data_IF_507069276242
#
_entry.id   IF_507069276242
#
_cell.length_a   1.000
_cell.length_b   1.000
_cell.length_c   1.000
_cell.angle_alpha   90.00
_cell.angle_beta   90.00
_cell.angle_gamma   90.00
#
_symmetry.space_group_name_H-M   'P 1'
#
loop_
_entity.id
_entity.type
_entity.pdbx_description
1 polymer ?
#
# COMPACT_ATOMS: atom_id res chain seq x y z
N UNK A 1 -11.34 26.48 3.44
CA UNK A 1 -10.74 25.56 3.06
C UNK A 1 -10.75 25.08 4.55
N UNK A 2 -11.37 23.92 5.19
CA UNK A 2 -11.44 23.74 6.45
C UNK A 2 -10.35 22.42 6.59
N UNK A 3 -9.40 22.82 6.86
CA UNK A 3 -8.34 22.16 7.57
C UNK A 3 -8.83 21.67 8.78
N UNK A 4 -8.36 20.22 8.64
CA UNK A 4 -8.61 19.05 9.48
C UNK A 4 -8.23 20.36 11.42
N UNK A 5 -8.35 19.10 12.29
CA UNK A 5 -8.36 19.79 13.84
C UNK A 5 -6.48 19.82 14.03
N UNK A 6 -6.05 18.67 13.09
CA UNK A 6 -4.39 18.19 13.39
C UNK A 6 -3.84 19.27 12.32
N UNK A 7 -4.38 19.57 11.23
CA UNK A 7 -3.75 19.92 10.35
C UNK A 7 -3.57 21.18 10.96
N UNK A 8 -4.60 22.30 11.55
CA UNK A 8 -4.54 23.60 12.23
C UNK A 8 -3.42 23.47 13.39
N UNK A 9 -3.18 22.95 14.24
CA UNK A 9 -2.13 22.18 14.88
C UNK A 9 -0.95 22.13 14.60
N UNK A 10 -0.32 21.33 13.48
CA UNK A 10 0.37 21.22 12.96
C UNK A 10 1.30 22.72 12.28
N UNK A 11 -0.30 23.07 11.38
CA UNK A 11 0.28 24.64 10.76
C UNK A 11 0.91 25.54 11.87
N UNK A 12 0.42 25.69 12.90
CA UNK A 12 -0.19 26.80 13.83
C UNK A 12 1.74 26.01 14.73
N UNK A 13 1.93 24.97 14.70
CA UNK A 13 3.60 24.88 15.41
C UNK A 13 4.39 25.42 14.75
N UNK A 14 4.08 24.65 13.03
CA UNK A 14 5.23 24.37 12.48
C UNK A 14 5.36 25.44 11.22
N UNK A 15 4.59 26.06 10.54
CA UNK A 15 4.00 26.15 9.24
C UNK A 15 4.93 27.54 8.79
N UNK A 16 5.41 28.34 9.71
CA UNK A 16 6.20 29.42 9.53
C UNK A 16 7.61 29.13 9.42
N UNK A 17 8.59 27.66 9.74
CA UNK A 17 9.35 27.34 9.85
C UNK A 17 9.56 27.00 8.53
N UNK A 18 8.05 26.03 7.68
CA UNK A 18 8.69 25.61 6.62
C UNK A 18 7.85 26.14 4.84
N UNK A 19 7.30 27.29 5.88
CA UNK A 19 7.02 28.60 4.71
C UNK A 19 7.60 28.46 3.09
N UNK A 20 8.99 28.81 3.48
CA UNK A 20 10.08 29.05 2.35
C UNK A 20 10.17 27.94 1.72
N UNK A 21 11.10 26.70 2.32
CA UNK A 21 11.22 25.77 1.38
C UNK A 21 10.27 24.88 1.05
N UNK A 22 9.02 24.83 1.79
CA UNK A 22 7.90 24.23 0.98
C UNK A 22 7.14 25.11 -0.35
N UNK A 23 7.40 26.24 0.02
CA UNK A 23 6.55 26.94 -1.15
C UNK A 23 7.86 27.02 -2.65
N UNK A 24 9.22 26.72 -2.22
CA UNK A 24 9.96 26.74 -3.04
C UNK A 24 10.11 25.30 -4.08
N UNK A 25 9.52 24.47 -3.34
CA UNK A 25 9.45 23.07 -3.67
C UNK A 25 8.33 22.82 -4.75
N UNK A 26 8.50 22.78 -6.20
CA UNK A 26 7.52 23.27 -7.25
C UNK A 26 7.07 21.71 -7.25
N UNK A 27 7.74 20.50 -6.80
CA UNK A 27 7.72 19.19 -7.25
C UNK A 27 6.45 18.86 -5.66
N UNK A 28 6.67 19.15 -5.39
CA UNK A 28 5.59 18.90 -3.89
C UNK A 28 3.96 20.22 -4.31
N UNK A 29 4.55 21.06 -4.93
CA UNK A 29 2.98 21.89 -5.15
C UNK A 29 2.66 21.17 -6.24
N UNK A 30 3.05 21.12 -7.30
CA UNK A 30 2.47 19.63 -8.42
C UNK A 30 2.05 18.76 -7.80
N UNK A 31 2.39 18.04 -7.40
CA UNK A 31 1.70 16.78 -6.43
C UNK A 31 0.62 16.69 -5.68
N UNK A 32 0.49 18.19 -4.71
CA UNK A 32 -0.75 18.46 -3.99
C UNK A 32 -1.83 18.67 -5.28
N UNK A 33 -1.58 19.53 -6.00
CA UNK A 33 -2.27 20.24 -7.08
C UNK A 33 -3.30 18.84 -7.68
N UNK A 34 -2.20 18.23 -8.38
CA UNK A 34 -2.41 16.85 -9.19
C UNK A 34 -3.34 15.83 -8.30
N UNK A 35 -2.97 15.92 -6.88
CA UNK A 35 -3.68 15.02 -6.08
C UNK A 35 -4.84 15.75 -5.37
N UNK A 36 -5.62 16.31 -6.16
CA UNK A 36 -6.72 17.27 -5.88
C UNK A 36 -6.71 17.44 -3.93
N UNK A 37 -5.24 17.40 -3.48
CA UNK A 37 -5.30 17.85 -1.86
C UNK A 37 -5.57 19.30 -1.50
N UNK A 38 -6.83 19.83 -0.86
CA UNK A 38 -6.93 21.13 -0.87
C UNK A 38 -6.06 21.34 0.87
N UNK A 39 -4.80 21.78 0.22
CA UNK A 39 -4.10 22.01 1.28
C UNK A 39 -2.59 22.91 0.84
N UNK A 40 -2.16 24.22 1.28
CA UNK A 40 -0.96 24.41 1.08
C UNK A 40 0.42 23.71 1.27
N UNK A 41 1.02 23.52 0.48
CA UNK A 41 2.74 22.82 0.89
C UNK A 41 3.16 23.23 2.00
N UNK A 42 3.19 24.41 2.52
CA UNK A 42 3.72 24.74 4.02
C UNK A 42 2.68 23.90 5.17
N UNK A 43 1.61 23.75 4.92
CA UNK A 43 0.43 22.64 5.54
C UNK A 43 0.61 21.35 5.60
N UNK A 44 0.84 20.84 4.48
CA UNK A 44 1.97 19.47 4.20
C UNK A 44 3.04 19.34 5.09
N UNK A 45 3.54 19.89 4.58
CA UNK A 45 4.96 19.96 4.94
C UNK A 45 4.92 19.69 6.66
N UNK A 46 4.48 20.49 7.36
CA UNK A 46 4.12 20.85 8.74
C UNK A 46 3.49 19.43 9.27
N UNK A 47 2.22 18.64 8.82
CA UNK A 47 1.84 17.54 9.27
C UNK A 47 2.63 16.37 9.05
N UNK A 48 3.39 16.05 7.54
CA UNK A 48 4.35 15.36 7.50
C UNK A 48 5.47 15.24 8.90
N UNK A 49 6.04 16.20 8.85
CA UNK A 49 6.90 16.67 10.18
C UNK A 49 6.23 15.96 11.48
N UNK A 50 5.36 16.64 12.21
CA UNK A 50 4.96 16.36 13.43
C UNK A 50 4.29 15.14 13.35
N UNK A 51 4.03 14.38 12.39
CA UNK A 51 3.61 12.97 12.63
C UNK A 51 4.24 12.07 12.66
N UNK A 52 5.89 12.40 11.54
CA UNK A 52 6.70 11.51 12.06
C UNK A 52 7.65 11.73 12.89
N UNK A 53 7.60 13.07 14.31
CA UNK A 53 7.70 13.06 15.39
C UNK A 53 6.71 12.65 16.12
N UNK A 54 5.83 12.30 16.02
CA UNK A 54 4.97 11.69 16.98
C UNK A 54 4.53 10.31 16.88
N UNK A 55 5.50 9.72 15.52
CA UNK A 55 5.50 8.07 15.09
C UNK A 55 6.76 7.73 16.33
N UNK A 56 7.64 8.78 15.87
CA UNK A 56 9.00 8.47 16.41
C UNK A 56 9.07 8.76 18.01
N UNK A 57 8.57 9.67 18.89
CA UNK A 57 8.05 9.65 19.88
C UNK A 57 7.35 8.59 20.51
N UNK A 58 6.55 7.92 19.97
CA UNK A 58 5.71 6.63 20.43
C UNK A 58 6.78 5.01 20.39
N UNK A 59 7.77 5.14 19.06
CA UNK A 59 8.36 4.52 18.71
C UNK A 59 9.67 4.32 19.91
N UNK A 60 10.05 5.58 19.88
CA UNK A 60 11.08 5.63 21.43
C UNK A 60 10.44 4.99 22.78
N UNK A 61 9.42 5.45 23.06
CA UNK A 61 8.51 4.76 24.24
C UNK A 61 8.41 3.50 24.21
N UNK A 62 7.64 2.65 22.97
CA UNK A 62 7.86 1.13 22.66
C UNK A 62 8.97 0.85 22.88
N UNK A 63 10.51 1.36 22.52
CA UNK A 63 11.61 1.04 22.98
C UNK A 63 11.77 1.00 24.32
N UNK A 64 11.48 1.86 25.11
CA UNK A 64 11.65 2.39 26.37
C UNK A 64 11.07 1.01 27.72
N UNK A 65 10.11 0.81 27.01
CA UNK A 65 9.25 -0.37 28.11
C UNK A 65 9.89 -1.62 28.14
N UNK A 66 11.00 -2.15 26.83
CA UNK A 66 12.27 -3.22 27.10
C UNK A 66 12.98 -2.83 27.67
N UNK A 67 13.29 -1.84 28.59
CA UNK A 67 14.73 -1.54 29.84
C UNK A 67 14.25 -0.92 30.61
N UNK A 68 12.85 -0.98 30.69
CA UNK A 68 12.13 -0.35 32.07
C UNK A 68 12.76 -1.28 33.15
N UNK A 69 13.12 -0.94 34.45
CA UNK A 69 13.53 -1.63 35.39
C UNK A 69 11.86 -2.48 35.89
N UNK A 70 12.24 -3.84 36.11
CA UNK A 70 11.47 -4.88 36.93
C UNK A 70 9.90 -5.49 36.59
N UNK A 71 9.75 -3.85 35.33
CA UNK A 71 8.96 -4.40 34.71
C UNK A 71 8.94 -5.25 32.69
N UNK A 72 10.46 -4.82 32.45
CA UNK A 72 10.72 -4.49 31.11
C UNK A 72 11.12 -6.28 31.01
N UNK A 73 10.61 -6.06 29.41
CA UNK A 73 10.80 -7.56 28.93
C UNK A 73 12.61 -8.24 29.05
N UNK A 74 13.11 -6.89 29.29
CA UNK A 74 14.94 -7.79 29.01
C UNK A 74 14.79 -8.14 30.77
N UNK A 75 14.53 -7.21 31.74
CA UNK A 75 14.83 -7.31 33.03
C UNK A 75 14.07 -9.18 33.33
N UNK A 76 12.49 -9.21 32.87
CA UNK A 76 11.63 -10.51 33.30
C UNK A 76 12.39 -10.88 32.54
N UNK A 77 13.24 -10.96 30.94
CA UNK A 77 14.05 -12.57 30.11
C UNK A 77 15.16 -12.51 31.29
N UNK A 78 16.00 -12.02 31.78
CA UNK A 78 17.45 -11.68 32.87
C UNK A 78 16.90 -12.29 34.27
N UNK A 79 15.66 -12.33 34.73
CA UNK A 79 15.11 -13.06 36.26
C UNK A 79 15.05 -14.53 35.90
N UNK A 80 14.89 -15.31 34.73
CA UNK A 80 14.93 -16.47 34.74
C UNK A 80 16.57 -17.21 34.19
N UNK A 81 16.21 -18.56 35.09
CA UNK A 81 17.27 -19.82 34.64
C UNK A 81 17.75 -19.99 33.98
N UNK A 82 19.05 -19.78 33.29
CA UNK A 82 19.42 -20.68 31.95
C UNK A 82 19.57 -21.88 32.04
N UNK A 83 18.88 -22.38 30.76
CA UNK A 83 18.37 -23.70 30.55
C UNK A 83 19.77 -24.62 30.75
N UNK A 84 20.99 -24.31 30.51
CA UNK A 84 22.11 -25.42 30.39
C UNK A 84 22.25 -25.38 32.08
N UNK A 85 21.53 -24.36 32.91
CA UNK A 85 21.94 -24.55 34.21
C UNK A 85 21.07 -25.33 35.30
N UNK A 86 19.71 -25.63 34.29
CA UNK A 86 19.07 -25.92 34.92
C UNK A 86 18.68 -27.26 35.24
N UNK A 87 19.73 -28.76 34.78
CA UNK A 87 19.41 -30.00 34.66
C UNK A 87 20.65 -30.03 36.03
N UNK A 88 22.22 -29.52 35.73
CA UNK A 88 23.46 -29.19 36.82
C UNK A 88 22.84 -28.72 38.31
N UNK A 89 21.79 -27.97 38.09
CA UNK A 89 21.12 -27.26 39.40
C UNK A 89 20.13 -28.51 40.50
N UNK A 90 19.55 -29.07 39.33
CA UNK A 90 18.27 -29.91 40.40
C UNK A 90 18.91 -31.54 40.59
N UNK A 91 20.35 -32.00 39.65
CA UNK A 91 21.13 -32.80 40.22
C UNK A 91 21.50 -32.21 41.37
N UNK A 92 22.50 -31.52 41.74
CA UNK A 92 22.89 -30.82 42.84
C UNK A 92 22.44 -31.01 43.71
N UNK A 93 21.30 -30.47 43.74
CA UNK A 93 19.95 -30.79 44.67
C UNK A 93 19.66 -31.65 45.17
N UNK A 94 19.47 -32.78 44.34
CA UNK A 94 19.20 -34.31 44.71
C UNK A 94 20.44 -34.66 45.39
N UNK A 95 21.71 -34.42 45.30
CA UNK A 95 22.87 -34.98 46.09
C UNK A 95 23.45 -34.31 47.18
N UNK A 96 22.97 -33.24 46.90
CA UNK A 96 23.03 -32.41 48.57
C UNK A 96 22.23 -31.59 48.98
N UNK A 97 21.20 -32.36 49.63
CA UNK A 97 20.29 -31.66 50.37
C UNK A 97 20.76 -30.79 51.83
N UNK A 98 21.48 -31.43 52.35
CA UNK A 98 22.07 -30.68 53.81
C UNK A 98 22.58 -29.36 53.32
N UNK A 99 23.35 -28.70 51.80
CA UNK A 99 23.05 -28.11 51.70
C UNK A 99 22.66 -26.52 50.41
N UNK A 100 21.53 -26.66 50.68
CA UNK A 100 20.19 -26.41 50.28
C UNK A 100 20.14 -25.01 50.91
N UNK A 101 19.91 -23.81 50.41
CA UNK A 101 19.46 -22.27 51.02
C UNK A 101 18.48 -21.98 50.21
N UNK A 102 17.71 -22.12 50.79
CA UNK A 102 16.13 -21.59 50.04
C UNK A 102 15.61 -20.41 50.03
N UNK A 103 17.22 -19.69 50.81
CA UNK A 103 17.26 -17.76 51.11
C UNK A 103 17.84 -17.23 49.69
N UNK A 104 18.61 -17.92 48.98
CA UNK A 104 19.07 -17.61 47.48
C UNK A 104 18.83 -18.05 46.53
N UNK A 105 18.66 -17.66 45.10
CA UNK A 105 18.28 -17.97 43.57
C UNK A 105 19.23 -19.31 43.82
N UNK A 106 18.18 -20.55 43.08
CA UNK A 106 18.96 -21.71 42.62
C UNK A 106 19.08 -22.73 43.83
N UNK A 107 18.54 -22.31 45.25
CA UNK A 107 18.53 -23.01 46.73
C UNK A 107 20.09 -22.83 46.24
N UNK A 108 20.95 -22.15 46.13
CA UNK A 108 22.32 -22.21 46.57
C UNK A 108 23.63 -22.91 45.53
N UNK A 109 22.66 -23.75 44.70
CA UNK A 109 23.62 -23.93 43.56
C UNK A 109 24.82 -23.42 42.53
N UNK A 110 25.61 -23.72 43.13
CA UNK A 110 27.43 -23.42 42.41
C UNK A 110 27.23 -22.85 41.13
N UNK A 111 26.55 -23.88 40.23
CA UNK A 111 26.17 -23.38 38.93
C UNK A 111 25.25 -22.46 38.55
N UNK A 112 25.07 -22.06 39.67
CA UNK A 112 23.35 -21.14 39.03
C UNK A 112 23.68 -20.19 38.00
N UNK A 113 23.53 -20.02 36.56
CA UNK A 113 23.08 -18.55 36.59
C UNK A 113 22.02 -18.30 35.95
N UNK A 114 21.84 -16.85 35.72
CA UNK A 114 20.52 -15.86 35.06
C UNK A 114 20.67 -16.27 33.79
N UNK A 115 19.73 -15.92 32.57
CA UNK A 115 19.77 -15.75 31.44
C UNK A 115 20.25 -14.10 30.98
N UNK A 116 21.54 -14.04 30.16
CA UNK A 116 21.82 -13.01 29.29
C UNK A 116 21.36 -12.54 28.10
N UNK A 117 20.31 -10.93 28.56
CA UNK A 117 19.77 -10.84 27.04
C UNK A 117 21.45 -10.71 25.71
N UNK A 118 21.27 -11.45 24.76
CA UNK A 118 22.00 -10.68 23.37
C UNK A 118 22.43 -9.13 23.38
N UNK A 119 23.45 -9.17 23.87
CA UNK A 119 23.33 -7.36 23.56
C UNK A 119 23.15 -7.00 22.03
N UNK A 120 23.66 -7.86 21.20
CA UNK A 120 23.55 -7.58 19.66
C UNK A 120 21.83 -7.11 19.17
N UNK A 121 21.23 -8.28 20.12
CA UNK A 121 19.37 -7.75 20.67
C UNK A 121 19.04 -6.23 21.11
N UNK A 122 19.69 -5.95 22.02
CA UNK A 122 20.06 -4.28 22.93
C UNK A 122 19.88 -3.07 21.80
N UNK A 123 21.04 -3.47 21.08
CA UNK A 123 21.53 -2.35 19.82
C UNK A 123 20.54 -2.51 19.05
N UNK A 124 20.33 -4.18 17.93
CA UNK A 124 19.19 -4.14 17.18
C UNK A 124 17.70 -3.15 17.43
N UNK A 125 17.28 -3.14 18.95
CA UNK A 125 16.02 -2.87 19.45
C UNK A 125 16.32 -1.59 19.56
N UNK A 126 17.01 -0.71 19.89
CA UNK A 126 17.72 0.81 20.10
C UNK A 126 17.63 1.37 18.72
N UNK A 127 18.18 0.64 17.83
CA UNK A 127 18.67 1.10 16.30
C UNK A 127 17.38 1.41 15.43
N UNK A 128 16.30 0.10 15.41
CA UNK A 128 15.52 0.00 15.10
C UNK A 128 14.20 0.92 15.33
N UNK A 129 14.24 1.02 16.49
CA UNK A 129 13.28 2.46 16.99
C UNK A 129 13.72 4.03 16.74
N UNK A 130 15.17 4.06 17.25
CA UNK A 130 15.15 5.21 17.28
C UNK A 130 16.03 5.60 15.96
N UNK A 131 16.37 4.41 14.75
CA UNK A 131 16.77 5.30 13.80
C UNK A 131 16.30 4.44 12.58
N UNK A 132 15.11 3.72 12.28
CA UNK A 132 14.66 2.91 11.05
C UNK A 132 13.51 3.39 11.16
N UNK A 133 12.94 3.19 12.16
CA UNK A 133 11.10 3.36 12.62
C UNK A 133 11.32 4.73 12.03
N UNK A 134 12.07 5.95 12.46
CA UNK A 134 11.92 7.84 11.91
C UNK A 134 12.14 7.53 10.86
N UNK A 135 13.78 7.53 10.01
CA UNK A 135 13.76 7.45 8.90
C UNK A 135 13.07 6.89 7.93
N UNK A 136 12.26 5.43 8.11
CA UNK A 136 10.95 5.02 7.24
C UNK A 136 9.84 5.66 7.42
N UNK A 137 9.34 6.33 8.41
CA UNK A 137 7.92 7.20 8.90
C UNK A 137 8.74 8.31 8.22
N UNK A 138 9.57 8.76 7.89
CA UNK A 138 9.76 10.37 7.57
C UNK A 138 9.59 10.15 5.80
N UNK A 139 10.54 9.01 5.24
CA UNK A 139 10.14 8.68 3.88
C UNK A 139 8.61 8.20 3.23
N UNK A 140 8.19 7.85 4.04
CA UNK A 140 6.80 7.27 3.92
C UNK A 140 5.60 8.50 3.95
N UNK A 141 5.50 9.37 5.19
CA UNK A 141 4.80 10.13 5.34
C UNK A 141 4.71 11.16 3.95
N UNK A 142 6.21 11.26 3.46
CA UNK A 142 7.03 12.59 2.71
C UNK A 142 6.32 12.10 1.11
N UNK A 143 6.55 11.01 0.74
CA UNK A 143 5.92 10.19 -0.68
C UNK A 143 4.48 10.37 -0.74
N UNK A 144 3.81 10.78 0.42
CA UNK A 144 1.95 10.27 0.66
C UNK A 144 1.42 11.56 -0.44
N UNK A 145 1.70 12.75 -0.92
CA UNK A 145 1.41 13.35 -1.61
C UNK A 145 1.38 12.96 -3.40
N UNK A 146 2.76 12.31 -3.86
CA UNK A 146 3.03 11.72 -4.77
C UNK A 146 2.19 10.60 -4.58
N UNK A 147 2.06 9.86 -4.29
CA UNK A 147 1.24 8.74 -3.83
C UNK A 147 -0.20 8.40 -4.12
N UNK A 148 -0.71 10.00 -3.63
CA UNK A 148 -2.43 10.20 -3.90
C UNK A 148 -2.45 10.66 -5.45
N UNK A 149 -1.37 11.43 -5.98
CA UNK A 149 -1.18 11.89 -7.06
C UNK A 149 -1.47 10.91 -8.36
N UNK A 150 -0.61 9.73 -7.52
CA UNK A 150 -0.22 8.97 -8.98
C UNK A 150 -2.13 7.68 -8.72
N UNK A 151 -2.15 7.50 -7.48
CA UNK A 151 -3.27 6.85 -7.34
C UNK A 151 -4.75 7.57 -8.21
N UNK A 152 -4.70 8.99 -7.99
CA UNK A 152 -5.63 9.47 -8.99
C UNK A 152 -5.30 9.68 -10.53
N UNK A 153 -3.95 9.49 -10.55
CA UNK A 153 -3.99 9.43 -12.10
C UNK A 153 -4.26 7.87 -12.41
N UNK A 154 -3.94 7.09 -12.03
CA UNK A 154 -4.54 5.96 -12.42
C UNK A 154 -6.22 5.32 -12.97
N UNK A 155 -6.60 6.10 -11.44
CA UNK A 155 -8.17 5.45 -11.23
C UNK A 155 -8.85 6.72 -13.08
N UNK A 156 -8.04 8.08 -13.21
CA UNK A 156 -8.40 8.92 -13.90
C UNK A 156 -8.46 8.69 -15.78
N UNK A 157 -7.02 7.25 -15.77
CA UNK A 157 -6.78 6.91 -17.21
C UNK A 157 -7.86 5.41 -17.05
N UNK A 158 -8.38 4.35 -16.08
CA UNK A 158 -9.67 3.32 -15.52
C UNK A 158 -10.58 4.53 -16.76
N UNK A 159 -11.05 5.67 -16.10
CA UNK A 159 -12.44 5.73 -16.64
C UNK A 159 -12.58 6.86 -17.70
N UNK A 160 -11.57 7.35 -17.93
CA UNK A 160 -11.02 8.07 -19.20
C UNK A 160 -11.94 7.91 -20.37
N UNK A 161 -11.67 6.60 -20.71
CA UNK A 161 -12.28 5.91 -21.92
C UNK A 161 -13.60 6.02 -22.07
N UNK A 162 -14.54 6.06 -21.30
CA UNK A 162 -15.97 6.06 -21.13
C UNK A 162 -16.15 7.46 -20.46
N UNK A 163 -15.53 8.04 -20.12
CA UNK A 163 -15.99 9.83 -19.95
C UNK A 163 -15.64 10.22 -21.39
N UNK A 164 -14.64 10.04 -21.87
CA UNK A 164 -14.16 10.44 -23.61
C UNK A 164 -15.28 9.50 -24.62
N UNK A 165 -15.41 8.90 -24.48
CA UNK A 165 -16.64 8.16 -24.93
C UNK A 165 -18.31 9.13 -24.97
N UNK A 166 -18.60 9.61 -23.38
CA UNK A 166 -19.73 10.36 -23.54
C UNK A 166 -19.57 11.76 -24.03
N UNK A 167 -18.40 12.08 -24.11
CA UNK A 167 -18.13 13.54 -24.64
C UNK A 167 -18.15 13.77 -26.08
N UNK A 168 -17.49 12.49 -26.52
CA UNK A 168 -18.36 12.05 -27.89
C UNK A 168 -19.52 11.65 -28.53
N UNK A 169 -20.54 11.51 -27.84
CA UNK A 169 -22.13 11.13 -28.01
C UNK A 169 -23.12 12.55 -27.33
N UNK A 170 -22.16 13.17 -26.83
CA UNK A 170 -22.90 14.59 -26.37
C UNK A 170 -22.34 15.23 -27.22
N UNK A 171 -21.05 15.50 -28.01
CA UNK A 171 -21.01 16.58 -28.77
C UNK A 171 -21.78 15.79 -30.14
N UNK A 172 -21.49 14.84 -30.55
CA UNK A 172 -22.71 14.10 -31.54
C UNK A 172 -23.89 14.84 -31.45
N UNK A 173 -24.18 15.11 -30.18
CA UNK A 173 -25.72 15.29 -30.21
C UNK A 173 -25.74 16.95 -30.11
N UNK A 174 -24.83 17.60 -30.51
CA UNK A 174 -24.74 18.93 -30.67
C UNK A 174 -24.75 20.00 -29.21
N UNK A 175 -24.44 19.11 -28.41
CA UNK A 175 -23.95 19.96 -27.15
C UNK A 175 -22.91 20.81 -27.03
N UNK A 176 -23.08 21.93 -25.87
CA UNK A 176 -21.88 22.59 -25.80
C UNK A 176 -21.04 22.03 -24.81
N UNK A 177 -19.64 22.44 -25.23
CA UNK A 177 -18.62 21.94 -24.12
C UNK A 177 -19.10 22.32 -22.79
N UNK A 178 -19.95 23.34 -22.24
CA UNK A 178 -20.05 23.47 -20.87
C UNK A 178 -20.90 22.51 -20.60
N UNK A 179 -22.09 22.38 -21.44
CA UNK A 179 -23.01 21.30 -20.58
C UNK A 179 -22.77 19.87 -20.99
N UNK A 180 -21.43 19.00 -21.67
CA UNK A 180 -20.79 18.33 -21.72
C UNK A 180 -19.84 18.13 -20.01
N UNK A 181 -19.25 19.07 -20.27
CA UNK A 181 -18.62 19.19 -18.50
C UNK A 181 -19.59 19.11 -17.74
N UNK A 182 -20.36 19.98 -17.57
CA UNK A 182 -21.35 19.95 -16.57
C UNK A 182 -21.90 18.23 -16.27
N UNK A 183 -22.50 17.61 -17.19
CA UNK A 183 -22.74 16.65 -17.34
C UNK A 183 -21.99 15.39 -17.12
N UNK A 184 -20.64 15.56 -17.41
CA UNK A 184 -19.72 14.59 -16.55
C UNK A 184 -19.47 14.88 -14.93
N UNK A 185 -19.79 15.86 -14.28
CA UNK A 185 -19.53 16.70 -13.41
C UNK A 185 -20.44 15.98 -12.52
N UNK A 186 -21.73 16.13 -12.96
CA UNK A 186 -22.88 15.40 -12.23
C UNK A 186 -23.18 14.08 -11.83
N UNK A 187 -22.47 13.40 -12.36
CA UNK A 187 -22.02 11.42 -12.65
C UNK A 187 -20.77 11.10 -11.84
N UNK A 188 -20.45 11.62 -10.54
CA UNK A 188 -19.11 11.21 -10.09
C UNK A 188 -19.20 9.51 -9.69
N UNK A 189 -20.40 8.92 -9.39
CA UNK A 189 -20.67 7.51 -9.45
C UNK A 189 -20.32 6.71 -10.84
N UNK A 190 -20.16 7.58 -11.58
CA UNK A 190 -19.85 6.71 -12.64
C UNK A 190 -18.79 6.85 -13.59
N UNK A 191 -17.83 8.44 -13.64
CA UNK A 191 -17.04 8.69 -14.17
C UNK A 191 -15.71 8.73 -12.97
N UNK A 192 -15.92 8.93 -12.16
CA UNK A 192 -15.14 8.91 -10.53
C UNK A 192 -14.63 10.35 -10.52
N UNK A 193 -13.17 9.99 -10.26
CA UNK A 193 -12.37 11.20 -10.34
C UNK A 193 -12.05 12.59 -11.54
N UNK A 194 -12.33 11.57 -13.10
CA UNK A 194 -12.53 12.57 -14.04
C UNK A 194 -13.77 13.77 -14.00
N UNK A 195 -15.12 13.24 -13.20
CA UNK A 195 -16.26 14.27 -13.20
C UNK A 195 -15.88 15.05 -11.83
N UNK A 196 -14.64 15.18 -10.87
CA UNK A 196 -13.77 16.10 -10.39
C UNK A 196 -13.44 17.25 -11.13
N UNK A 197 -12.48 16.53 -12.49
CA UNK A 197 -11.64 17.89 -12.99
C UNK A 197 -12.71 18.15 -14.21
N UNK A 198 -14.17 17.26 -14.68
CA UNK A 198 -15.22 18.05 -15.61
C UNK A 198 -15.87 19.18 -14.37
N UNK A 199 -15.88 19.19 -12.90
CA UNK A 199 -16.38 20.07 -12.40
C UNK A 199 -15.70 21.48 -12.20
N UNK A 200 -14.14 21.24 -11.53
CA UNK A 200 -13.43 22.31 -12.01
C UNK A 200 -13.48 22.99 -13.41
N UNK A 201 -13.82 22.62 -14.46
CA UNK A 201 -13.65 22.86 -15.72
C UNK A 201 -15.18 23.48 -15.77
N UNK A 202 -16.31 22.85 -15.36
CA UNK A 202 -17.47 23.67 -15.39
C UNK A 202 -17.45 24.73 -14.30
N UNK A 203 -17.12 24.77 -13.53
CA UNK A 203 -17.05 25.98 -12.78
C UNK A 203 -16.07 27.37 -13.32
N UNK A 204 -14.81 26.76 -13.59
CA UNK A 204 -14.09 27.97 -14.53
C UNK A 204 -14.71 28.75 -15.36
N UNK A 205 -15.56 28.12 -16.31
CA UNK A 205 -16.23 28.45 -17.36
C UNK A 205 -17.42 29.34 -16.93
N UNK A 206 -18.11 28.49 -16.08
CA UNK A 206 -19.66 28.69 -15.75
C UNK A 206 -19.63 29.89 -14.47
N UNK A 207 -18.78 29.88 -13.67
CA UNK A 207 -19.22 30.66 -12.74
C UNK A 207 -17.43 31.35 -12.31
N UNK A 208 -16.90 31.22 -12.75
CA UNK A 208 -15.67 32.89 -12.90
C UNK A 208 -15.67 33.28 -14.36
N UNK A 209 -16.35 32.83 -15.51
CA UNK A 209 -16.46 33.20 -16.56
C UNK A 209 -15.43 33.12 -17.51
N UNK A 210 -14.34 31.95 -17.29
CA UNK A 210 -13.36 32.22 -18.17
C UNK A 210 -13.96 31.21 -19.73
N UNK A 211 -12.84 31.78 -20.94
CA UNK A 211 -13.41 31.32 -22.21
C UNK A 211 -12.79 29.84 -22.09
N UNK A 212 -13.75 29.23 -22.71
CA UNK A 212 -12.83 27.82 -22.98
C UNK A 212 -11.62 27.61 -23.06
N UNK A 213 -10.77 28.02 -23.78
CA UNK A 213 -9.46 27.98 -24.03
C UNK A 213 -8.49 28.16 -22.91
N UNK A 214 -8.90 28.82 -22.06
CA UNK A 214 -7.89 29.23 -21.03
C UNK A 214 -8.64 28.63 -19.82
N UNK A 215 -9.74 28.14 -19.52
CA UNK A 215 -10.40 27.13 -18.84
C UNK A 215 -9.48 25.40 -19.26
N UNK A 216 -9.48 25.23 -20.55
CA UNK A 216 -8.77 23.68 -20.71
C UNK A 216 -7.04 24.12 -20.24
N UNK A 217 -6.57 25.27 -20.73
CA UNK A 217 -4.87 25.15 -20.50
C UNK A 217 -4.82 25.55 -18.11
N UNK A 218 -6.23 25.32 -18.20
CA UNK A 218 -5.64 25.77 -16.21
C UNK A 218 -6.26 24.45 -16.28
N UNK A 219 -7.10 23.21 -17.00
CA UNK A 219 -7.05 21.63 -16.46
C UNK A 219 -6.04 21.20 -16.84
N UNK A 220 -5.45 21.71 -18.10
CA UNK A 220 -3.82 20.86 -18.41
C UNK A 220 -3.13 20.35 -16.69
N UNK A 221 -2.84 21.80 -16.70
CA UNK A 221 -1.39 22.08 -15.41
C UNK A 221 -2.05 21.51 -13.91
N UNK A 222 -3.07 20.83 -14.47
CA UNK A 222 -3.82 20.15 -12.79
C UNK A 222 -3.77 18.98 -12.39
N UNK A 223 -4.22 18.25 -13.66
CA UNK A 223 -4.50 16.88 -14.77
C UNK A 223 -3.22 16.22 -13.96
N UNK A 224 -4.28 14.99 -13.24
CA UNK A 224 -2.97 13.65 -12.74
C UNK A 224 -2.47 13.03 -13.91
N UNK A 225 -3.34 12.50 -14.73
CA UNK A 225 -3.05 11.65 -15.80
C UNK A 225 -2.64 12.72 -17.06
N UNK A 226 -1.68 11.39 -17.69
CA UNK A 226 -1.10 11.71 -19.00
C UNK A 226 -1.98 11.96 -19.92
N UNK A 227 -2.88 10.87 -20.15
CA UNK A 227 -3.98 10.49 -21.01
C UNK A 227 -5.51 11.61 -20.98
N UNK A 228 -5.67 12.52 -19.20
CA UNK A 228 -6.25 13.67 -19.38
C UNK A 228 -5.49 15.02 -19.95
N UNK A 229 -4.38 14.50 -19.44
CA UNK A 229 -3.73 15.98 -20.05
C UNK A 229 -3.63 16.06 -21.41
N UNK A 230 -3.43 15.34 -22.18
CA UNK A 230 -3.45 14.93 -23.50
C UNK A 230 -5.08 14.90 -24.17
N UNK A 231 -5.72 14.82 -23.13
CA UNK A 231 -7.35 15.49 -24.23
C UNK A 231 -7.53 16.78 -23.69
N UNK A 232 -6.75 17.21 -22.80
CA UNK A 232 -6.93 18.92 -22.68
C UNK A 232 -6.35 19.99 -23.51
N UNK A 233 -5.06 19.17 -23.88
CA UNK A 233 -4.34 19.89 -24.46
C UNK A 233 -4.99 19.65 -25.79
N UNK A 234 -5.63 18.89 -26.52
CA UNK A 234 -5.89 18.55 -27.91
C UNK A 234 -7.41 19.27 -27.96
N UNK A 235 -7.83 19.42 -27.14
CA UNK A 235 -9.06 20.24 -26.79
C UNK A 235 -8.84 21.89 -27.30
N UNK A 236 -7.34 22.53 -26.55
CA UNK A 236 -7.10 23.33 -27.00
C UNK A 236 -6.18 23.69 -27.98
N UNK A 237 -5.76 22.78 -28.92
CA UNK A 237 -5.09 22.74 -30.45
C UNK A 237 -6.61 22.82 -30.88
N UNK A 238 -7.23 21.58 -30.78
CA UNK A 238 -8.53 21.58 -31.86
C UNK A 238 -9.05 23.12 -31.92
N UNK A 239 -9.88 23.74 -30.69
CA UNK A 239 -10.35 25.36 -30.63
C UNK A 239 -9.31 26.01 -31.14
N UNK A 240 -8.23 26.06 -30.94
CA UNK A 240 -7.32 27.31 -31.21
C UNK A 240 -6.72 27.82 -32.97
N UNK A 241 -6.70 26.09 -33.57
CA UNK A 241 -7.29 26.09 -35.13
C UNK A 241 -8.40 26.44 -35.42
N UNK A 242 -9.57 26.33 -35.23
CA UNK A 242 -10.52 26.29 -35.62
C UNK A 242 -11.68 25.00 -36.00
N UNK A 243 -11.17 24.22 -35.75
CA UNK A 243 -11.08 22.83 -36.08
C UNK A 243 -12.53 22.28 -35.23
N UNK A 244 -12.91 21.09 -35.52
CA UNK A 244 -14.61 20.54 -35.32
C UNK A 244 -13.80 19.68 -34.08
N UNK A 245 -14.76 19.91 -32.67
CA UNK A 245 -14.48 19.71 -31.43
C UNK A 245 -15.14 18.11 -31.64
N UNK A 246 -16.69 18.21 -32.27
CA UNK A 246 -16.98 16.72 -32.10
C UNK A 246 -16.23 15.85 -32.94
N UNK A 247 -15.56 15.77 -33.70
CA UNK A 247 -14.33 15.24 -34.70
C UNK A 247 -13.54 14.47 -33.49
N UNK A 248 -12.76 15.36 -32.79
CA UNK A 248 -11.89 15.74 -32.16
C UNK A 248 -12.28 14.20 -30.94
N UNK A 249 -13.50 14.69 -30.01
CA UNK A 249 -13.99 13.86 -29.26
C UNK A 249 -13.81 12.21 -29.51
N UNK A 250 -14.81 12.44 -31.08
CA UNK A 250 -15.06 11.16 -31.60
C UNK A 250 -13.87 10.02 -31.74
N UNK A 251 -12.88 10.61 -32.29
CA UNK A 251 -11.33 10.35 -32.74
C UNK A 251 -10.74 9.83 -31.40
N UNK A 252 -10.86 10.52 -30.17
CA UNK A 252 -10.10 10.63 -29.13
C UNK A 252 -11.02 9.48 -27.83
N UNK A 253 -12.09 8.92 -28.08
CA UNK A 253 -13.17 8.32 -27.56
C UNK A 253 -12.76 7.08 -28.37
N UNK A 254 -12.86 6.98 -29.61
CA UNK A 254 -12.02 5.06 -30.25
C UNK A 254 -10.85 5.21 -29.78
N UNK A 255 -9.97 6.11 -29.83
CA UNK A 255 -8.50 5.68 -29.40
C UNK A 255 -8.38 5.34 -27.74
N UNK A 256 -8.77 6.08 -26.96
CA UNK A 256 -9.07 5.43 -25.83
C UNK A 256 -9.68 4.26 -25.61
N UNK A 257 -10.73 3.89 -26.35
CA UNK A 257 -11.60 2.86 -26.11
C UNK A 257 -11.04 1.73 -26.87
N UNK A 258 -10.10 1.81 -27.94
CA UNK A 258 -9.08 0.59 -28.61
C UNK A 258 -7.55 -0.05 -27.79
N UNK A 259 -7.20 0.99 -26.68
CA UNK A 259 -6.29 1.43 -26.09
C UNK A 259 -7.02 0.23 -24.65
N UNK A 260 -8.10 0.73 -23.90
CA UNK A 260 -8.54 -0.10 -23.25
C UNK A 260 -8.89 -1.46 -23.48
N UNK A 261 -9.46 -1.61 -24.74
CA UNK A 261 -9.77 -2.97 -25.11
C UNK A 261 -8.42 -4.00 -25.28
N UNK A 262 -7.11 -3.27 -25.45
CA UNK A 262 -5.96 -3.67 -25.64
C UNK A 262 -5.17 -4.15 -23.87
N UNK A 263 -5.99 -3.32 -22.68
CA UNK A 263 -5.59 -2.79 -21.60
C UNK A 263 -6.37 -4.82 -21.07
N UNK A 264 -7.10 -5.00 -21.15
CA UNK A 264 -8.68 -5.71 -21.09
C UNK A 264 -7.99 -6.93 -21.09
N UNK A 265 -7.64 -7.04 -22.20
CA UNK A 265 -6.94 -8.58 -23.28
C UNK A 265 -5.74 -8.67 -22.40
N UNK A 266 -4.79 -8.28 -21.90
CA UNK A 266 -3.09 -8.34 -21.13
C UNK A 266 -3.76 -8.61 -20.31
N UNK A 267 -4.81 -8.35 -19.33
CA UNK A 267 -5.57 -8.73 -18.14
C UNK A 267 -6.20 -9.71 -18.12
N UNK A 268 -6.84 -10.29 -19.32
CA UNK A 268 -7.41 -12.00 -19.43
C UNK A 268 -6.73 -12.96 -20.10
N UNK A 269 -5.23 -12.63 -20.78
CA UNK A 269 -4.39 -13.28 -20.71
C UNK A 269 -3.53 -13.61 -19.68
N UNK A 270 -3.21 -12.47 -18.54
CA UNK A 270 -2.36 -12.82 -17.33
C UNK A 270 -3.79 -13.68 -16.20
N UNK A 271 -5.00 -13.61 -16.27
CA UNK A 271 -5.71 -14.70 -15.82
C UNK A 271 -5.72 -15.67 -16.17
N UNK A 272 -5.57 -16.18 -17.65
CA UNK A 272 -5.54 -17.96 -18.35
C UNK A 272 -4.07 -18.16 -18.12
N UNK A 273 -3.09 -17.07 -17.88
CA UNK A 273 -1.76 -17.96 -17.43
C UNK A 273 -1.67 -18.61 -16.16
N UNK A 274 -2.47 -17.78 -15.02
CA UNK A 274 -2.80 -17.92 -13.47
C UNK A 274 -3.42 -19.36 -13.35
N UNK A 275 -4.47 -19.40 -14.09
CA UNK A 275 -5.58 -20.94 -14.47
C UNK A 275 -4.70 -21.66 -15.23
N UNK A 276 -3.66 -21.61 -15.73
CA UNK A 276 -2.80 -23.21 -16.30
C UNK A 276 -1.70 -23.19 -15.53
N UNK A 277 -1.29 -22.24 -14.81
CA UNK A 277 -0.19 -22.22 -13.73
C UNK A 277 -0.77 -23.32 -12.51
N UNK A 278 -2.18 -23.20 -12.02
CA UNK A 278 -3.00 -23.41 -11.41
C UNK A 278 -3.81 -25.16 -11.29
N UNK A 279 -3.74 -25.17 -12.78
CA UNK A 279 -4.05 -26.83 -13.53
C UNK A 279 -2.48 -27.66 -13.04
N UNK A 280 -1.67 -26.80 -13.41
CA UNK A 280 -0.80 -27.90 -13.09
C UNK A 280 0.19 -28.03 -11.96
N UNK A 281 0.45 -26.84 -11.16
CA UNK A 281 0.82 -26.67 -9.77
C UNK A 281 0.37 -27.21 -8.75
N UNK A 282 -1.46 -26.80 -8.66
CA UNK A 282 -1.81 -26.80 -7.49
C UNK A 282 -2.77 -28.52 -8.11
N UNK A 283 -3.32 -28.82 -8.93
CA UNK A 283 -4.49 -30.00 -9.35
C UNK A 283 -3.23 -31.36 -9.47
N UNK A 284 -2.45 -31.01 -10.91
CA UNK A 284 -1.85 -31.95 -11.51
C UNK A 284 -0.34 -32.51 -10.67
N UNK A 285 -0.30 -31.54 -10.43
CA UNK A 285 1.45 -32.00 -9.61
C UNK A 285 0.80 -33.02 -7.70
N UNK A 286 0.44 -32.81 -7.78
CA UNK A 286 -0.07 -33.47 -5.96
C UNK A 286 -0.74 -34.76 -6.24
N UNK A 287 -1.86 -34.63 -6.86
CA UNK A 287 -2.67 -35.85 -7.68
C UNK A 287 -1.69 -36.94 -8.32
N UNK A 288 -0.46 -36.70 -8.62
CA UNK A 288 0.92 -37.32 -9.45
C UNK A 288 1.45 -37.77 -8.51
N UNK A 289 1.77 -37.12 -7.38
CA UNK A 289 2.17 -37.31 -6.04
C UNK A 289 1.79 -38.32 -5.26
N UNK A 290 0.35 -38.07 -5.12
CA UNK A 290 -0.05 -39.00 -4.18
C UNK A 290 -0.52 -40.53 -5.20
N UNK A 291 -1.34 -40.72 -6.27
CA UNK A 291 -0.69 -41.63 -6.93
C UNK A 291 0.27 -42.09 -7.35
N UNK A 292 1.52 -41.95 -7.33
CA UNK A 292 2.50 -42.61 -7.30
C UNK A 292 3.19 -43.43 -5.82
N UNK A 293 2.58 -42.43 -4.89
CA UNK A 293 2.84 -42.61 -3.33
C UNK A 293 2.02 -44.07 -3.16
N UNK A 294 0.79 -43.68 -3.45
CA UNK A 294 -0.04 -45.45 -3.35
C UNK A 294 0.07 -46.19 -4.18
N UNK A 295 1.13 -46.41 -5.32
CA UNK A 295 1.34 -47.30 -5.95
C UNK A 295 2.84 -47.84 -5.31
N UNK A 296 3.89 -47.12 -5.01
CA UNK A 296 4.90 -47.68 -4.53
C UNK A 296 4.48 -48.13 -3.14
N UNK A 297 3.41 -47.68 -1.89
CA UNK A 297 3.27 -48.21 -0.81
C UNK A 297 3.08 -50.04 -1.12
N UNK A 298 1.69 -50.04 -2.34
CA UNK A 298 1.50 -51.46 -2.86
C UNK A 298 2.70 -52.36 -3.25
N UNK A 299 3.06 -51.63 -4.25
CA UNK A 299 4.56 -52.59 -4.89
C UNK A 299 5.79 -53.06 -4.10
N UNK A 300 6.15 -51.97 -3.00
CA UNK A 300 7.30 -52.18 -2.29
C UNK A 300 7.29 -53.25 -1.16
N UNK A 301 5.96 -53.36 -0.80
CA UNK A 301 5.82 -54.56 0.51
C UNK A 301 6.47 -54.37 1.24
N UNK A 302 7.30 -53.62 1.49
CA UNK A 302 7.96 -53.85 2.80
C UNK A 302 9.41 -52.48 3.13
N UNK A 303 9.38 -51.86 1.90
CA UNK A 303 10.90 -50.79 1.57
C UNK A 303 10.57 -48.99 1.88
N UNK A 304 9.29 -48.77 1.93
CA UNK A 304 9.03 -47.68 2.35
C UNK A 304 7.27 -47.66 2.62
N UNK A 305 7.84 -47.38 4.55
CA UNK A 305 7.11 -47.14 5.19
C UNK A 305 6.53 -45.74 5.59
N UNK A 306 6.41 -44.96 4.62
CA UNK A 306 6.15 -43.20 4.96
C UNK A 306 4.98 -43.01 6.57
N UNK A 307 5.30 -42.23 7.30
CA UNK A 307 4.84 -42.96 8.40
C UNK A 307 3.26 -42.38 8.32
N UNK A 308 2.26 -42.62 8.89
CA UNK A 308 1.14 -42.01 8.67
C UNK A 308 0.35 -40.35 8.80
N UNK A 309 1.30 -40.24 9.58
CA UNK A 309 1.58 -38.34 10.11
C UNK A 309 1.72 -37.87 9.20
N UNK A 310 2.84 -38.33 8.05
CA UNK A 310 3.41 -37.92 7.11
C UNK A 310 2.62 -37.71 5.98
N UNK A 311 1.62 -38.63 5.59
CA UNK A 311 0.77 -38.97 4.79
C UNK A 311 -0.24 -37.82 5.21
N UNK A 312 -0.86 -37.59 6.20
CA UNK A 312 -1.94 -36.92 6.87
C UNK A 312 -1.63 -35.62 6.49
N UNK A 313 -0.22 -34.73 7.21
CA UNK A 313 0.75 -33.81 6.63
C UNK A 313 0.51 -33.26 5.48
N UNK A 314 0.80 -33.82 4.66
CA UNK A 314 0.64 -33.85 3.16
C UNK A 314 -1.02 -33.58 2.39
N UNK A 315 -1.43 -34.40 2.82
CA UNK A 315 -2.92 -33.88 2.71
C UNK A 315 -4.05 -32.81 3.06
N UNK A 316 -3.79 -33.18 3.92
CA UNK A 316 -4.79 -32.17 4.99
C UNK A 316 -4.12 -30.90 5.57
N UNK A 317 -2.10 -30.44 5.40
CA UNK A 317 -1.86 -29.80 5.55
C UNK A 317 -1.09 -28.89 4.29
N UNK A 318 -0.20 -29.48 3.25
CA UNK A 318 0.02 -28.91 2.23
C UNK A 318 -0.71 -28.80 1.14
N UNK A 319 -1.61 -30.04 0.83
CA UNK A 319 -2.43 -29.50 -0.24
C UNK A 319 -3.16 -28.15 -0.14
N UNK A 320 -4.11 -28.12 0.93
CA UNK A 320 -4.69 -27.17 1.50
C UNK A 320 -4.02 -25.78 1.67
N UNK A 321 -2.57 -25.78 2.09
CA UNK A 321 -1.75 -24.58 2.00
C UNK A 321 -1.78 -23.80 0.80
N UNK A 322 -1.30 -24.71 -0.50
CA UNK A 322 -1.18 -24.26 -1.80
C UNK A 322 -2.65 -23.84 -2.35
N UNK A 323 -3.79 -24.03 -1.78
CA UNK A 323 -4.68 -23.99 -2.38
C UNK A 323 -5.51 -22.27 -1.72
N UNK A 324 -5.24 -22.67 -0.74
CA UNK A 324 -5.09 -21.10 0.10
C UNK A 324 -4.07 -19.93 -0.30
N UNK A 325 -2.48 -20.53 -0.67
CA UNK A 325 -1.54 -19.40 -1.18
C UNK A 325 -2.20 -18.94 -2.73
N UNK A 326 -2.58 -20.07 -3.69
CA UNK A 326 -3.27 -19.41 -5.08
C UNK A 326 -4.43 -18.75 -5.04
N UNK A 327 -5.48 -18.79 -3.89
CA UNK A 327 -6.86 -18.28 -3.50
C UNK A 327 -6.35 -16.84 -3.58
N UNK A 328 -5.09 -16.38 -2.64
CA UNK A 328 -4.59 -15.43 -2.17
C UNK A 328 -3.83 -14.57 -3.33
N UNK A 329 -3.11 -15.45 -4.24
CA UNK A 329 -2.37 -14.66 -5.43
C UNK A 329 -3.56 -14.35 -6.43
N UNK A 330 -4.04 -14.80 -6.35
CA UNK A 330 -5.95 -14.43 -7.64
C UNK A 330 -6.27 -13.36 -7.24
N UNK A 331 -6.68 -13.24 -5.63
CA UNK A 331 -7.26 -11.89 -4.95
C UNK A 331 -6.68 -10.72 -4.98
N UNK A 332 -5.35 -11.14 -4.83
CA UNK A 332 -3.98 -10.08 -4.96
C UNK A 332 -4.16 -9.60 -6.30
N UNK A 333 -4.28 -10.13 -7.16
CA UNK A 333 -4.19 -9.81 -8.82
C UNK A 333 -5.20 -9.06 -9.19
N UNK A 334 -7.03 -9.76 -8.97
CA UNK A 334 -8.05 -9.57 -9.12
C UNK A 334 -8.19 -7.84 -8.66
N UNK A 335 -7.50 -7.27 -7.43
CA UNK A 335 -7.52 -6.30 -6.87
C UNK A 335 -7.35 -5.07 -7.75
N UNK A 336 -6.07 -5.30 -8.19
CA UNK A 336 -4.95 -4.06 -8.98
C UNK A 336 -6.21 -4.23 -10.13
N UNK A 337 -7.13 -4.30 -10.28
CA UNK A 337 -8.24 -4.07 -11.31
C UNK A 337 -9.52 -3.41 -10.79
N UNK A 338 -9.40 -3.41 -9.36
CA UNK A 338 -10.44 -2.30 -8.35
C UNK A 338 -10.18 -1.05 -7.97
N UNK A 339 -8.44 -1.11 -8.50
CA UNK A 339 -7.47 0.30 -8.22
C UNK A 339 -7.79 1.26 -9.46
#
# INVERSE_FOLDING_TARGET
MDLTAWQRICHRLLGGVFKKRARADKELSDNLVKASMPMMPEVYMATVFVTTFVITALGIGFVALFFVPEIGVIDLWESQQDPTTEAPCFEWEYWFPDQIDESKPGNGCPDYKTQVFPPVLKVLLVTIGGVIVPFAAWKFNKGGAQREAKRRGDMIEKYLPYAASYTAAMSAANATPAKIFRSLAMNKDIYGDVADDAAMVYRDVTLLGYDLITAMKLSVDRAASVWLTEFFQGMVGTLTAGGQLKLYFLNRAEHYMRENRTRLGQFLESIALLAESYIVVAVAMPLFLIVMLVIMFWVSGSGAEMSEGMLYGIVLGFVPMIHVAYAVLVYTSSKEQDM
#
